data_IF_925002800603
#
_entry.id   IF_925002800603
#
_cell.length_a   1.000
_cell.length_b   1.000
_cell.length_c   1.000
_cell.angle_alpha   90.00
_cell.angle_beta   90.00
_cell.angle_gamma   90.00
#
_symmetry.space_group_name_H-M   'P 1'
#
loop_
_entity.id
_entity.type
_entity.pdbx_description
1 polymer ?
#
# COMPACT_ATOMS: atom_id res chain seq x y z
N UNK A 1 23.00 -56.77 56.40
CA UNK A 1 22.89 -56.75 54.44
C UNK A 1 22.90 -55.49 54.00
N UNK A 2 23.57 -55.09 53.09
CA UNK A 2 23.72 -53.41 53.14
C UNK A 2 23.33 -53.74 51.77
N UNK A 3 22.37 -52.67 51.33
CA UNK A 3 22.28 -51.91 49.64
C UNK A 3 21.60 -50.96 49.84
N UNK A 4 22.26 -49.52 49.76
CA UNK A 4 22.56 -48.82 48.71
C UNK A 4 21.38 -48.33 47.75
N UNK A 5 20.61 -47.36 47.50
CA UNK A 5 21.40 -46.36 46.44
C UNK A 5 20.04 -45.44 46.24
N UNK A 6 19.87 -44.36 45.45
CA UNK A 6 20.58 -43.17 45.57
C UNK A 6 19.69 -41.85 45.46
N UNK A 7 20.33 -40.69 45.76
CA UNK A 7 19.78 -39.43 44.73
C UNK A 7 19.37 -39.29 44.08
N UNK A 8 18.87 -38.96 43.08
CA UNK A 8 19.38 -37.95 41.74
C UNK A 8 18.79 -36.68 42.04
N UNK A 9 18.95 -35.63 42.19
CA UNK A 9 18.66 -34.38 41.74
C UNK A 9 19.04 -34.21 40.07
N UNK A 10 17.87 -33.16 39.93
CA UNK A 10 18.12 -32.99 38.12
C UNK A 10 17.44 -31.54 38.33
N UNK A 11 18.10 -30.71 38.10
CA UNK A 11 18.04 -28.94 37.95
C UNK A 11 17.41 -29.10 36.31
N UNK A 12 16.46 -28.44 35.65
CA UNK A 12 15.66 -27.94 34.61
C UNK A 12 14.88 -27.04 34.66
N UNK A 13 15.72 -25.96 34.68
CA UNK A 13 14.70 -24.37 33.93
C UNK A 13 14.63 -24.59 32.74
N UNK A 14 13.23 -24.80 32.64
CA UNK A 14 12.71 -25.08 31.22
C UNK A 14 11.96 -23.43 31.16
N UNK A 15 12.59 -22.36 30.82
CA UNK A 15 12.09 -21.10 30.55
C UNK A 15 11.06 -21.71 29.30
N UNK A 16 9.93 -21.55 29.59
CA UNK A 16 8.84 -21.70 28.00
C UNK A 16 9.38 -20.33 27.08
N UNK A 17 10.41 -20.71 26.01
CA UNK A 17 10.43 -19.82 25.33
C UNK A 17 9.63 -19.78 23.99
N UNK A 18 8.12 -18.71 24.64
CA UNK A 18 7.64 -18.65 23.74
C UNK A 18 8.28 -18.14 22.18
N UNK A 19 7.83 -18.70 21.39
CA UNK A 19 8.17 -18.50 19.77
C UNK A 19 7.80 -17.20 19.40
N UNK A 20 8.67 -16.36 19.99
CA UNK A 20 8.31 -14.53 19.33
C UNK A 20 8.00 -14.62 17.61
N UNK A 21 6.85 -14.92 17.73
CA UNK A 21 6.42 -14.54 16.15
C UNK A 21 6.41 -13.28 15.90
N UNK A 22 7.67 -12.91 15.12
CA UNK A 22 7.66 -11.54 14.48
C UNK A 22 6.48 -11.94 13.37
N UNK A 23 5.83 -11.00 14.25
CA UNK A 23 4.83 -10.12 12.98
C UNK A 23 5.65 -9.46 12.25
N UNK A 24 5.74 -9.54 11.57
CA UNK A 24 6.74 -8.95 9.91
C UNK A 24 5.19 -8.04 9.82
N UNK A 25 6.00 -6.66 10.34
CA UNK A 25 4.94 -5.43 10.56
C UNK A 25 4.59 -5.05 9.13
N UNK A 26 3.50 -5.59 8.81
CA UNK A 26 3.46 -5.35 7.27
C UNK A 26 3.33 -4.19 6.53
N UNK A 27 4.12 -3.89 6.07
CA UNK A 27 4.38 -2.45 5.51
C UNK A 27 2.98 -1.77 4.85
N UNK A 28 2.36 -1.30 5.42
CA UNK A 28 0.92 -0.72 5.78
C UNK A 28 1.13 1.01 4.86
N UNK A 29 0.08 1.05 3.47
CA UNK A 29 -0.01 2.22 3.61
C UNK A 29 -0.89 3.19 4.18
N UNK A 30 -0.77 4.35 4.84
CA UNK A 30 -1.90 5.16 5.27
C UNK A 30 -3.36 5.45 4.60
N UNK A 31 -3.55 4.58 3.75
CA UNK A 31 -5.38 4.84 3.12
C UNK A 31 -5.70 3.27 2.52
N UNK A 32 -6.86 3.04 3.12
CA UNK A 32 -7.56 1.73 2.40
C UNK A 32 -6.86 1.34 1.14
N UNK A 33 -7.35 0.06 0.64
CA UNK A 33 -7.47 -0.67 -0.26
C UNK A 33 -8.64 -0.35 -1.58
N UNK A 34 -7.83 -0.13 -2.84
CA UNK A 34 -8.49 -0.12 -3.69
C UNK A 34 -8.26 1.11 -4.91
N UNK A 35 -9.11 1.71 -5.42
CA UNK A 35 -8.98 2.67 -6.58
C UNK A 35 -9.35 3.95 -6.38
N UNK A 36 -8.24 4.71 -6.23
CA UNK A 36 -8.71 6.25 -5.44
C UNK A 36 -7.82 6.45 -6.90
N UNK A 37 -9.40 7.78 -6.98
CA UNK A 37 -9.22 8.94 -8.49
C UNK A 37 -9.20 10.75 -8.09
N UNK A 38 -8.59 11.26 -8.40
CA UNK A 38 -9.03 12.42 -8.45
C UNK A 38 -9.93 12.73 -8.33
N UNK A 39 -10.67 14.06 -7.09
CA UNK A 39 -11.34 14.48 -6.65
C UNK A 39 -11.91 15.37 -7.45
N UNK A 40 -11.28 15.96 -8.79
CA UNK A 40 -11.74 16.74 -9.48
C UNK A 40 -12.74 16.43 -11.01
N UNK A 41 -12.68 14.57 -10.79
CA UNK A 41 -12.75 13.49 -11.86
C UNK A 41 -13.90 12.77 -11.16
N UNK A 42 -14.96 12.31 -11.76
CA UNK A 42 -16.43 11.59 -11.60
C UNK A 42 -14.92 9.89 -12.11
N UNK A 43 -15.87 10.04 -10.76
CA UNK A 43 -15.46 7.67 -11.04
C UNK A 43 -15.45 7.40 -12.45
N UNK A 44 -16.88 7.46 -13.01
CA UNK A 44 -17.21 7.11 -14.42
C UNK A 44 -16.67 7.66 -15.67
N UNK A 45 -15.64 8.85 -15.28
CA UNK A 45 -14.54 9.60 -16.62
C UNK A 45 -13.43 9.11 -16.11
N UNK A 46 -13.03 8.34 -15.22
CA UNK A 46 -11.80 8.47 -14.78
C UNK A 46 -11.21 7.82 -15.96
N UNK A 47 -9.79 8.47 -16.60
CA UNK A 47 -8.80 7.67 -17.48
C UNK A 47 -7.51 7.57 -16.71
N UNK A 48 -7.55 7.71 -15.43
CA UNK A 48 -5.67 7.82 -14.37
C UNK A 48 -6.93 7.34 -13.37
N UNK A 49 -6.06 6.41 -12.51
CA UNK A 49 -6.36 6.37 -11.04
C UNK A 49 -5.03 5.71 -10.15
N UNK A 50 -5.14 6.17 -9.13
CA UNK A 50 -4.42 5.12 -8.48
C UNK A 50 -4.68 4.13 -7.89
N UNK A 51 -4.15 2.77 -7.24
CA UNK A 51 -4.60 1.47 -7.22
C UNK A 51 -3.63 1.29 -5.73
N UNK A 52 -4.16 0.90 -4.77
CA UNK A 52 -3.64 0.13 -3.26
C UNK A 52 -4.49 -1.14 -3.38
N UNK A 53 -3.47 -2.33 -3.30
CA UNK A 53 -3.95 -3.82 -3.29
C UNK A 53 -2.99 -4.69 -2.68
N UNK A 54 -3.14 -5.00 -1.86
CA UNK A 54 -2.67 -5.49 -0.81
C UNK A 54 -0.56 -4.80 -0.78
N UNK A 55 0.10 -5.42 -1.00
CA UNK A 55 1.38 -4.26 -0.85
C UNK A 55 1.44 -4.05 -2.30
N UNK A 56 1.19 -3.56 -2.84
CA UNK A 56 1.01 -2.75 -4.51
C UNK A 56 0.63 -1.64 -4.13
N UNK A 57 1.08 -0.19 -4.95
CA UNK A 57 0.31 1.20 -5.12
C UNK A 57 0.61 1.59 -6.02
N UNK A 58 0.35 2.29 -7.17
CA UNK A 58 0.77 2.89 -7.84
C UNK A 58 -0.40 3.67 -8.68
N UNK A 59 -0.06 4.29 -10.44
CA UNK A 59 -0.87 4.79 -10.99
C UNK A 59 -1.38 3.45 -12.12
N UNK A 60 -2.72 3.50 -12.63
CA UNK A 60 -3.23 2.81 -14.21
C UNK A 60 -3.63 3.83 -14.87
N UNK A 61 -3.26 4.25 -16.17
CA UNK A 61 -3.71 5.25 -16.76
C UNK A 61 -4.02 5.33 -18.21
N UNK A 62 -4.81 5.48 -19.15
CA UNK A 62 -5.41 5.59 -20.42
C UNK A 62 -3.82 6.84 -21.17
N UNK A 63 -3.64 7.04 -22.31
CA UNK A 63 -2.93 7.63 -23.03
C UNK A 63 -2.99 7.91 -24.35
N UNK A 64 -2.49 9.16 -25.24
CA UNK A 64 -2.58 9.01 -26.55
C UNK A 64 -4.10 9.64 -26.74
N UNK A 65 -3.92 10.21 -28.21
CA UNK A 65 -5.54 11.03 -28.32
C UNK A 65 -6.93 9.96 -27.90
N UNK A 66 -7.72 10.92 -27.01
CA UNK A 66 -8.43 10.62 -26.54
C UNK A 66 -8.77 9.23 -25.80
N UNK A 67 -7.51 9.11 -24.89
CA UNK A 67 -6.87 8.13 -24.40
C UNK A 67 -7.16 6.25 -25.07
N UNK A 68 -6.80 6.56 -26.76
CA UNK A 68 -7.02 5.14 -26.95
C UNK A 68 -5.96 4.73 -26.22
N UNK A 69 -5.05 5.06 -26.08
CA UNK A 69 -3.49 3.59 -25.63
C UNK A 69 -3.74 3.63 -24.55
N UNK A 70 -3.23 2.18 -23.77
CA UNK A 70 -2.99 1.55 -22.76
C UNK A 70 -3.74 0.92 -22.15
N UNK A 71 -3.94 -0.06 -21.11
CA UNK A 71 -3.43 0.73 -19.44
C UNK A 71 -2.34 0.58 -19.69
N UNK A 72 -1.20 1.56 -19.28
CA UNK A 72 -0.01 1.77 -18.53
C UNK A 72 -0.20 1.42 -17.37
N UNK A 73 0.26 0.62 -16.30
CA UNK A 73 0.45 -0.01 -15.21
C UNK A 73 1.61 0.57 -14.53
N UNK A 74 1.83 1.65 -14.08
CA UNK A 74 2.93 1.71 -12.97
C UNK A 74 2.69 1.72 -11.79
N UNK A 75 1.64 0.75 -11.26
CA UNK A 75 2.26 0.13 -10.06
C UNK A 75 2.95 -0.64 -9.77
N UNK A 76 3.61 -0.66 -8.18
CA UNK A 76 4.90 -1.47 -7.64
C UNK A 76 4.73 -1.99 -6.69
N UNK A 77 5.36 -2.68 -6.37
CA UNK A 77 5.50 -3.34 -4.78
C UNK A 77 6.06 -2.84 -4.11
N UNK A 78 4.90 -2.24 -3.12
CA UNK A 78 5.45 -1.56 -1.74
C UNK A 78 6.67 -2.47 -1.11
N UNK A 79 7.99 -1.81 -1.04
CA UNK A 79 8.94 -2.96 -0.42
C UNK A 79 9.24 -2.44 1.34
N UNK A 80 9.48 -0.44 0.89
CA UNK A 80 9.37 -0.24 2.30
C UNK A 80 8.46 0.89 2.45
N UNK A 81 8.24 1.26 3.67
CA UNK A 81 7.54 3.08 4.04
C UNK A 81 8.51 3.41 4.85
N UNK A 82 7.96 4.75 4.91
CA UNK A 82 9.22 5.64 5.79
C UNK A 82 8.29 7.00 5.92
N UNK A 83 8.43 7.48 7.24
CA UNK A 83 7.60 9.01 7.77
C UNK A 83 8.24 9.76 6.68
N UNK A 84 7.26 10.42 5.94
CA UNK A 84 7.31 11.42 4.81
C UNK A 84 7.09 12.83 5.86
N UNK A 85 7.53 14.32 5.33
CA UNK A 85 6.90 15.89 5.73
C UNK A 85 5.47 15.46 5.96
N UNK A 86 4.98 16.47 6.50
CA UNK A 86 3.51 16.90 6.75
C UNK A 86 2.09 15.69 7.02
N UNK A 87 2.74 14.66 7.55
CA UNK A 87 1.93 13.54 7.43
C UNK A 87 2.03 12.39 6.47
N UNK A 88 2.59 12.99 5.30
CA UNK A 88 2.73 12.07 4.49
C UNK A 88 3.76 10.35 4.87
N UNK A 89 3.49 9.23 3.95
CA UNK A 89 4.09 8.46 4.44
C UNK A 89 5.01 7.92 2.57
N UNK A 90 6.87 8.12 2.76
CA UNK A 90 6.95 7.63 1.14
C UNK A 90 7.04 6.14 1.16
N UNK A 91 6.97 5.68 -0.58
CA UNK A 91 6.70 4.76 -0.83
C UNK A 91 8.47 4.42 -1.17
N UNK A 92 8.63 3.62 -1.16
CA UNK A 92 10.15 2.80 -1.58
C UNK A 92 11.47 3.94 -1.81
N UNK A 93 11.41 4.81 -0.63
CA UNK A 93 12.35 5.79 -0.78
C UNK A 93 11.99 6.85 -1.61
N UNK A 94 10.31 6.87 -2.32
CA UNK A 94 10.59 8.09 -2.76
C UNK A 94 10.83 7.97 -4.73
N UNK A 95 10.10 9.01 -5.47
CA UNK A 95 9.45 10.11 -5.53
C UNK A 95 8.08 9.98 -4.49
N UNK A 96 7.59 8.94 -4.31
CA UNK A 96 6.00 8.91 -4.59
C UNK A 96 5.79 8.84 -2.51
N UNK A 97 4.48 10.15 -2.28
CA UNK A 97 4.60 9.53 -0.78
C UNK A 97 2.65 10.04 -0.94
N UNK A 98 2.48 9.16 0.02
CA UNK A 98 0.85 9.26 0.06
C UNK A 98 0.41 9.36 1.60
N UNK A 99 -0.50 10.42 1.91
CA UNK A 99 -1.04 11.03 3.08
C UNK A 99 -2.40 10.56 3.26
N UNK A 100 -3.49 10.35 4.21
CA UNK A 100 -4.66 10.29 4.56
C UNK A 100 -5.39 10.94 4.68
N UNK A 101 -6.37 11.83 4.22
CA UNK A 101 -7.21 12.86 4.82
C UNK A 101 -8.20 12.92 5.29
N UNK A 102 -8.83 13.49 5.76
CA UNK A 102 -10.23 13.94 6.65
C UNK A 102 -11.19 13.32 4.99
N UNK A 103 -13.03 12.60 5.79
CA UNK A 103 -13.70 12.49 4.64
C UNK A 103 -13.52 11.19 4.04
N UNK A 104 -12.73 10.41 4.06
CA UNK A 104 -12.43 9.20 3.36
C UNK A 104 -11.38 9.70 1.58
N UNK A 105 -10.88 10.79 2.10
CA UNK A 105 -9.85 10.79 0.99
C UNK A 105 -8.60 10.68 1.08
N UNK A 106 -7.80 10.86 -0.02
CA UNK A 106 -6.21 10.34 0.41
C UNK A 106 -5.60 11.69 -0.44
N UNK A 107 -4.23 12.18 -0.26
CA UNK A 107 -3.76 12.77 -0.99
C UNK A 107 -2.26 12.09 -1.71
N UNK A 108 -2.10 11.85 -2.88
CA UNK A 108 -0.58 11.93 -3.13
C UNK A 108 -0.08 12.50 -4.40
N UNK A 109 1.59 12.72 -3.73
CA UNK A 109 2.41 13.97 -4.08
C UNK A 109 3.43 13.16 -4.79
N UNK A 110 4.14 13.40 -6.13
CA UNK A 110 5.95 13.29 -5.90
C UNK A 110 6.59 14.46 -5.37
N UNK A 111 7.53 13.86 -4.72
CA UNK A 111 8.48 15.35 -3.43
C UNK A 111 9.74 14.72 -4.11
N UNK A 112 10.62 15.59 -4.27
CA UNK A 112 11.85 16.05 -4.70
C UNK A 112 12.59 16.64 -2.89
N UNK A 113 13.84 15.35 -2.81
CA UNK A 113 14.51 16.13 -1.15
C UNK A 113 14.86 17.62 -1.52
N UNK A 114 15.46 17.79 -2.73
CA UNK A 114 15.68 19.27 -3.03
C UNK A 114 14.78 20.07 -3.91
N UNK A 115 13.78 19.74 -4.04
CA UNK A 115 13.31 20.71 -4.41
C UNK A 115 11.44 20.99 -3.77
N UNK A 116 11.15 20.23 -3.34
CA UNK A 116 9.84 19.86 -2.30
C UNK A 116 8.67 19.34 -3.22
N UNK A 117 7.40 19.48 -2.85
CA UNK A 117 7.02 18.83 -3.44
C UNK A 117 6.30 19.22 -5.17
N UNK A 118 6.76 18.32 -5.84
CA UNK A 118 6.36 18.73 -7.80
C UNK A 118 5.12 18.83 -8.25
N UNK A 119 4.17 17.96 -7.58
CA UNK A 119 2.71 17.88 -7.86
C UNK A 119 2.50 17.40 -6.48
N UNK A 120 0.90 17.95 -6.18
CA UNK A 120 -0.18 17.09 -5.25
C UNK A 120 -1.62 16.70 -6.16
N UNK A 121 -2.07 15.87 -6.19
CA UNK A 121 -3.64 15.58 -5.99
C UNK A 121 -4.33 14.62 -4.58
N UNK A 122 -5.57 15.51 -4.55
CA UNK A 122 -5.99 15.08 -4.01
C UNK A 122 -7.43 14.10 -4.31
N UNK A 123 -7.42 12.91 -3.61
CA UNK A 123 -8.06 11.52 -4.60
C UNK A 123 -8.99 10.98 -3.09
N UNK A 124 -10.00 10.63 -3.58
CA UNK A 124 -10.84 9.82 -3.19
C UNK A 124 -11.29 8.15 -3.97
N UNK A 125 -11.67 7.46 -2.82
CA UNK A 125 -11.72 6.37 -3.31
C UNK A 125 -13.09 5.76 -3.77
N UNK A 126 -12.73 5.61 -5.10
CA UNK A 126 -14.16 5.05 -5.94
C UNK A 126 -14.47 3.32 -5.76
N UNK A 127 -15.54 3.34 -5.92
CA UNK A 127 -16.29 1.79 -5.40
C UNK A 127 -16.12 1.21 -7.25
N UNK A 128 -15.29 0.21 -7.43
CA UNK A 128 -15.43 -0.50 -8.83
C UNK A 128 -16.10 -0.63 -9.64
N UNK A 129 -17.52 -0.32 -9.26
CA UNK A 129 -18.66 -0.53 -9.53
C UNK A 129 -19.06 0.72 -10.57
N UNK A 130 -18.30 2.55 -9.80
CA UNK A 130 -18.83 3.12 -10.25
C UNK A 130 -17.83 3.82 -11.28
N UNK A 131 -16.70 2.97 -11.96
CA UNK A 131 -16.08 3.19 -12.49
C UNK A 131 -16.39 3.07 -14.09
N UNK A 132 -16.04 3.64 -15.49
CA UNK A 132 -16.35 3.39 -16.97
C UNK A 132 -16.04 1.70 -17.04
N UNK A 133 -16.69 1.16 -17.34
CA UNK A 133 -16.52 -0.18 -18.53
C UNK A 133 -15.24 -0.72 -18.65
N UNK A 134 -14.52 0.61 -19.40
CA UNK A 134 -13.01 -0.19 -19.96
C UNK A 134 -12.24 0.30 -18.79
N UNK A 135 -12.09 1.39 -18.09
CA UNK A 135 -11.09 1.49 -16.61
C UNK A 135 -11.53 -0.02 -15.75
N UNK A 136 -12.67 -0.88 -15.15
CA UNK A 136 -13.06 -1.33 -14.78
C UNK A 136 -12.64 -2.74 -15.28
N UNK A 137 -12.64 -3.10 -16.93
CA UNK A 137 -12.45 -4.14 -17.43
C UNK A 137 -10.56 -4.19 -17.36
N UNK A 138 -9.81 -2.86 -17.54
CA UNK A 138 -8.50 -2.85 -17.82
C UNK A 138 -7.97 -3.79 -16.37
N UNK A 139 -8.74 -2.77 -15.13
CA UNK A 139 -8.21 -3.12 -14.34
C UNK A 139 -7.91 -5.04 -13.53
N UNK A 140 -8.85 -5.41 -13.86
CA UNK A 140 -9.76 -7.02 -13.95
C UNK A 140 -8.24 -7.62 -14.27
N UNK A 141 -8.45 -7.11 -15.59
CA UNK A 141 -7.28 -8.01 -16.55
C UNK A 141 -5.50 -7.66 -15.41
N UNK A 142 -5.59 -6.47 -15.09
CA UNK A 142 -4.13 -6.50 -14.46
C UNK A 142 -4.38 -6.65 -12.92
N UNK A 143 -5.72 -7.79 -12.63
CA UNK A 143 -6.22 -8.32 -11.67
C UNK A 143 -5.44 -6.93 -10.19
N UNK A 144 -6.02 -6.25 -10.12
CA UNK A 144 -5.77 -4.92 -9.44
C UNK A 144 -7.23 -4.34 -8.77
N UNK A 145 -8.11 -5.04 -9.33
CA UNK A 145 -9.65 -4.74 -8.60
C UNK A 145 -9.88 -6.61 -8.29
#
# INVERSE_FOLDING_TARGET
MVTRSWIAAALGIGALAQPVSSLEAAVQLPIAQGVWVKTATSCASATNVYVHKGNRFGSVYFYGPNHSMGPADETELVVSTSRGKDGYTTINEGPIEVGARLKGQASVRAYSLSQGPQWTETVRLCPAATLSSKLRGALMRLKLI
#
